data_IF_868149475071
#
_entry.id   IF_868149475071
#
_cell.length_a   1.000
_cell.length_b   1.000
_cell.length_c   1.000
_cell.angle_alpha   90.00
_cell.angle_beta   90.00
_cell.angle_gamma   90.00
#
_symmetry.space_group_name_H-M   'P 1'
#
loop_
_entity.id
_entity.type
_entity.pdbx_description
1 polymer ?
#
# COMPACT_ATOMS: atom_id res chain seq x y z
N UNK A 1 18.37 66.97 10.90
CA UNK A 1 18.57 66.16 9.92
C UNK A 1 20.15 65.70 9.27
N UNK A 2 20.44 64.18 10.06
CA UNK A 2 22.03 63.81 10.76
C UNK A 2 22.69 63.79 9.28
N UNK A 3 23.81 63.91 9.32
CA UNK A 3 24.88 63.50 7.80
C UNK A 3 24.55 62.60 7.28
N UNK A 4 24.13 61.55 7.95
CA UNK A 4 24.03 60.42 7.37
C UNK A 4 22.41 59.90 6.29
N UNK A 5 21.58 60.93 7.14
CA UNK A 5 20.24 60.97 6.16
C UNK A 5 20.32 61.88 5.06
N UNK A 6 21.58 62.59 4.92
CA UNK A 6 21.35 63.71 3.96
C UNK A 6 22.24 63.03 2.87
N UNK A 7 22.96 62.10 2.84
CA UNK A 7 24.30 61.19 2.18
C UNK A 7 23.41 60.52 1.45
N UNK A 8 22.22 59.45 1.85
CA UNK A 8 21.56 58.49 1.63
C UNK A 8 20.29 59.17 0.55
N UNK A 9 19.99 60.05 0.33
CA UNK A 9 18.79 60.90 -0.09
C UNK A 9 19.56 61.30 -1.34
N UNK A 10 21.17 61.76 -1.25
CA UNK A 10 21.62 62.42 -2.54
C UNK A 10 21.96 61.18 -3.25
N UNK A 11 22.73 59.75 -2.73
CA UNK A 11 22.94 58.14 -3.52
C UNK A 11 21.56 58.28 -4.20
N UNK A 12 20.39 58.24 -3.52
CA UNK A 12 19.16 57.46 -4.02
C UNK A 12 18.85 58.44 -5.26
N UNK A 13 18.34 59.83 -5.07
CA UNK A 13 18.73 60.81 -6.05
C UNK A 13 19.43 60.49 -7.27
N UNK A 14 20.39 60.19 -7.08
CA UNK A 14 21.52 60.00 -8.14
C UNK A 14 21.45 58.41 -9.03
N UNK A 15 21.08 57.72 -8.37
CA UNK A 15 20.24 56.24 -9.01
C UNK A 15 19.42 56.24 -9.63
N UNK A 16 18.30 57.02 -9.18
CA UNK A 16 17.04 57.59 -9.93
C UNK A 16 17.32 57.97 -11.54
N UNK A 17 18.37 59.45 -11.31
CA UNK A 17 18.76 59.85 -12.56
C UNK A 17 19.27 59.18 -13.54
N UNK A 18 20.10 57.87 -13.17
CA UNK A 18 20.75 57.23 -13.81
C UNK A 18 19.99 55.75 -13.98
N UNK A 19 18.69 56.14 -13.99
CA UNK A 19 17.80 55.06 -14.42
C UNK A 19 17.89 53.44 -13.56
N UNK A 20 18.73 53.65 -12.66
CA UNK A 20 19.09 52.06 -12.09
C UNK A 20 17.84 51.97 -11.12
N UNK A 21 16.31 50.62 -11.58
CA UNK A 21 15.90 50.31 -11.41
C UNK A 21 15.71 49.34 -9.62
N UNK A 22 15.78 49.83 -8.67
CA UNK A 22 15.24 49.33 -7.57
C UNK A 22 15.52 47.59 -7.46
N UNK A 23 16.43 47.02 -8.06
CA UNK A 23 15.36 45.36 -7.71
C UNK A 23 15.05 45.49 -6.57
N UNK A 24 13.79 45.11 -6.71
CA UNK A 24 13.04 44.71 -5.67
C UNK A 24 13.94 43.29 -5.15
N UNK A 25 14.34 43.33 -3.66
CA UNK A 25 14.65 42.17 -3.12
C UNK A 25 13.42 40.91 -3.43
N UNK A 26 13.17 39.81 -4.24
CA UNK A 26 12.59 38.66 -4.24
C UNK A 26 12.61 38.41 -2.54
N UNK A 27 11.18 38.52 -1.86
CA UNK A 27 11.04 37.83 -0.68
C UNK A 27 10.75 36.77 -1.14
N UNK A 28 12.06 35.74 -0.20
CA UNK A 28 11.84 33.89 -0.89
C UNK A 28 10.43 34.17 -0.21
N UNK A 29 9.60 32.42 -1.11
CA UNK A 29 8.25 32.22 -0.92
C UNK A 29 8.41 31.93 0.27
N UNK A 30 7.16 31.72 0.90
CA UNK A 30 6.72 31.54 2.69
C UNK A 30 7.58 29.88 2.42
N UNK A 31 8.27 29.70 3.87
CA UNK A 31 8.43 28.08 3.84
C UNK A 31 7.76 26.59 3.89
N UNK A 32 7.74 26.34 2.93
CA UNK A 32 7.26 25.39 2.88
C UNK A 32 6.33 24.30 3.59
N UNK A 33 5.38 24.24 2.96
CA UNK A 33 4.53 23.02 3.66
C UNK A 33 5.60 22.02 4.76
N UNK A 34 5.01 21.55 5.90
CA UNK A 34 5.86 20.77 6.98
C UNK A 34 5.59 19.55 6.21
N UNK A 35 6.99 19.27 5.70
CA UNK A 35 7.50 17.81 5.06
C UNK A 35 6.89 16.70 5.91
N UNK A 36 6.03 15.59 6.20
CA UNK A 36 5.54 14.75 6.64
C UNK A 36 6.49 13.49 6.52
N UNK A 37 7.05 13.54 7.69
CA UNK A 37 8.60 12.71 8.21
C UNK A 37 7.92 11.07 7.35
N UNK A 38 8.83 10.51 6.49
CA UNK A 38 8.28 9.54 5.54
C UNK A 38 8.12 8.20 6.73
N UNK A 39 9.04 7.83 7.59
CA UNK A 39 8.56 6.91 8.20
C UNK A 39 7.38 6.92 9.09
N UNK A 40 6.77 8.02 9.31
CA UNK A 40 5.15 8.46 10.01
C UNK A 40 4.08 8.22 8.73
N UNK A 41 4.45 8.56 7.06
CA UNK A 41 3.83 8.29 6.13
C UNK A 41 3.49 7.08 5.65
N UNK A 42 4.88 6.32 6.19
CA UNK A 42 4.89 4.79 5.96
C UNK A 42 4.29 3.82 7.17
N UNK A 43 4.26 4.21 8.35
CA UNK A 43 3.30 3.62 9.29
C UNK A 43 1.60 4.05 9.06
N UNK A 44 1.41 5.11 8.95
CA UNK A 44 0.45 5.21 8.21
C UNK A 44 -0.35 4.59 7.37
N UNK A 45 0.54 4.10 5.87
CA UNK A 45 -0.22 3.70 4.92
C UNK A 45 -0.41 2.09 5.23
N UNK A 46 0.74 1.49 6.25
CA UNK A 46 0.59 0.23 6.59
C UNK A 46 -0.57 0.06 7.68
N UNK A 47 -0.92 1.11 8.44
CA UNK A 47 -2.02 1.20 9.01
C UNK A 47 -3.76 0.78 8.43
N UNK A 48 -3.37 1.27 6.74
CA UNK A 48 -4.37 1.56 6.19
C UNK A 48 -4.79 -0.31 5.68
N UNK A 49 -3.95 -1.33 5.65
CA UNK A 49 -3.94 -2.55 5.06
C UNK A 49 -5.05 -3.87 5.73
N UNK A 50 -5.03 -3.34 7.18
CA UNK A 50 -6.54 -4.25 7.59
C UNK A 50 -7.50 -4.14 7.32
N UNK A 51 -7.86 -2.20 7.13
CA UNK A 51 -9.19 -1.73 6.59
C UNK A 51 -9.89 -2.58 5.61
N UNK A 52 -9.13 -3.13 4.72
CA UNK A 52 -9.58 -3.97 3.16
C UNK A 52 -9.73 -5.11 3.85
N UNK A 53 -10.10 -5.69 4.73
CA UNK A 53 -10.31 -7.12 5.35
C UNK A 53 -11.83 -7.00 6.08
N UNK A 54 -12.32 -5.74 6.44
CA UNK A 54 -13.44 -5.06 6.91
C UNK A 54 -14.62 -6.24 6.45
N UNK A 55 -15.94 -6.55 7.18
CA UNK A 55 -16.81 -7.71 6.88
C UNK A 55 -17.93 -6.42 5.96
N UNK A 56 -17.53 -4.84 6.49
CA UNK A 56 -18.25 -3.62 5.92
C UNK A 56 -17.69 -3.73 4.73
N UNK A 57 -16.73 -3.82 4.12
CA UNK A 57 -16.17 -3.37 3.01
C UNK A 57 -16.55 -4.43 1.69
N UNK A 58 -16.63 -5.83 2.08
CA UNK A 58 -17.21 -6.76 1.50
C UNK A 58 -17.73 -6.70 0.19
N UNK A 59 -18.88 -5.92 0.37
CA UNK A 59 -19.63 -5.30 -0.87
C UNK A 59 -20.02 -3.95 -1.72
N UNK A 60 -18.14 -3.41 -0.90
CA UNK A 60 -18.54 -2.64 -1.80
C UNK A 60 -17.69 -2.51 -3.14
N UNK A 61 -18.16 -2.32 -4.09
CA UNK A 61 -17.96 -2.86 -5.12
C UNK A 61 -17.18 -1.37 -6.22
N UNK A 62 -16.18 -1.55 -6.89
CA UNK A 62 -15.72 -0.77 -8.28
C UNK A 62 -16.78 -0.97 -9.11
N UNK A 63 -16.75 -0.29 -10.27
CA UNK A 63 -17.90 0.43 -11.33
C UNK A 63 -17.37 -0.97 -12.34
N UNK A 64 -18.24 -2.39 -12.55
CA UNK A 64 -18.21 -3.49 -12.70
C UNK A 64 -17.97 -2.91 -14.54
N UNK A 65 -18.79 -2.06 -15.35
CA UNK A 65 -18.47 -2.04 -16.15
C UNK A 65 -17.08 -1.21 -16.60
N UNK A 66 -16.53 -0.08 -15.96
CA UNK A 66 -15.19 0.34 -16.27
C UNK A 66 -13.91 -0.53 -15.76
N UNK A 67 -14.36 -1.39 -14.53
CA UNK A 67 -13.27 -2.86 -14.41
C UNK A 67 -13.67 -3.54 -15.84
N UNK A 68 -14.46 -3.85 -16.85
CA UNK A 68 -14.40 -5.16 -17.48
C UNK A 68 -13.74 -4.25 -18.79
N UNK A 69 -14.04 -3.28 -18.96
CA UNK A 69 -13.42 -1.95 -19.77
C UNK A 69 -11.28 -2.31 -19.85
N UNK A 70 -11.11 -1.95 -18.43
CA UNK A 70 -9.84 -1.84 -18.15
C UNK A 70 -9.21 -3.02 -18.27
N UNK A 71 -9.81 -4.30 -17.69
CA UNK A 71 -9.42 -5.92 -17.79
C UNK A 71 -9.04 -6.07 -19.45
N UNK A 72 -9.95 -6.21 -20.48
CA UNK A 72 -10.13 -6.51 -21.62
C UNK A 72 -9.37 -5.08 -22.61
N UNK A 73 -8.66 -3.79 -21.91
CA UNK A 73 -7.72 -3.09 -22.70
C UNK A 73 -5.92 -3.85 -22.37
N UNK A 74 -6.07 -4.48 -20.86
CA UNK A 74 -4.86 -5.16 -20.45
C UNK A 74 -4.67 -6.17 -21.14
N UNK A 75 -5.66 -7.01 -21.85
CA UNK A 75 -5.25 -8.49 -22.10
C UNK A 75 -4.38 -7.76 -23.05
N UNK A 76 -4.26 -6.72 -24.07
CA UNK A 76 -4.17 -6.59 -25.41
C UNK A 76 -2.87 -5.67 -25.57
N UNK A 77 -2.82 -5.44 -24.29
CA UNK A 77 -1.62 -4.21 -23.87
C UNK A 77 -0.01 -5.07 -24.16
N UNK A 78 1.01 -3.58 -23.98
CA UNK A 78 2.21 -4.66 -23.33
C UNK A 78 2.38 -4.92 -21.83
N UNK A 79 3.42 -5.65 -21.56
CA UNK A 79 3.65 -6.02 -19.88
C UNK A 79 3.94 -4.37 -19.47
N UNK A 80 3.06 -4.53 -18.51
CA UNK A 80 4.03 -3.68 -17.52
C UNK A 80 3.96 -4.30 -15.91
N UNK A 81 4.45 -2.99 -15.15
CA UNK A 81 4.79 -3.29 -13.49
C UNK A 81 3.18 -3.90 -12.70
N UNK A 82 2.98 -4.91 -11.90
CA UNK A 82 2.16 -5.16 -11.69
C UNK A 82 1.54 -3.72 -10.62
N UNK A 83 2.42 -3.13 -9.70
CA UNK A 83 1.90 -1.63 -9.34
C UNK A 83 1.33 -1.29 -10.25
N UNK A 84 1.79 -0.90 -11.26
CA UNK A 84 1.47 0.34 -12.57
C UNK A 84 0.12 0.09 -13.07
N UNK A 85 -0.25 -1.68 -12.93
CA UNK A 85 -1.39 -2.43 -13.62
C UNK A 85 -2.69 -1.85 -12.56
N UNK A 86 -2.26 -1.79 -11.02
CA UNK A 86 -3.12 -1.76 -9.94
C UNK A 86 -3.47 -0.26 -10.20
N UNK A 87 -2.54 0.47 -9.82
CA UNK A 87 -2.52 2.25 -9.73
C UNK A 87 -3.75 2.82 -10.85
N UNK A 88 -3.34 2.38 -12.28
CA UNK A 88 -3.51 2.72 -13.14
C UNK A 88 -5.35 2.19 -13.34
N UNK A 89 -5.33 0.82 -13.06
CA UNK A 89 -6.80 0.82 -13.14
C UNK A 89 -7.66 1.28 -11.88
N UNK A 90 -7.06 1.49 -10.52
CA UNK A 90 -8.09 2.26 -9.37
C UNK A 90 -8.30 3.62 -10.08
N UNK A 91 -7.91 4.47 -10.48
CA UNK A 91 -7.98 5.58 -11.18
C UNK A 91 -8.60 5.42 -12.14
N UNK A 92 -8.49 4.39 -12.95
CA UNK A 92 -9.99 4.10 -13.91
C UNK A 92 -10.96 3.58 -13.58
N UNK A 93 -11.09 3.01 -12.76
CA UNK A 93 -12.49 2.63 -12.25
C UNK A 93 -13.40 3.28 -11.02
N UNK A 94 -12.31 4.40 -10.36
CA UNK A 94 -12.78 5.16 -9.29
C UNK A 94 -13.96 6.16 -10.11
N UNK A 95 -14.64 5.67 -8.79
CA UNK A 95 -16.01 6.84 -8.96
C UNK A 95 -16.55 7.71 -7.45
N UNK A 96 -16.52 8.72 -7.96
CA UNK A 96 -17.86 9.02 -6.28
C UNK A 96 -18.70 8.49 -5.59
N UNK A 97 -18.81 7.99 -6.29
CA UNK A 97 -19.97 6.91 -5.43
C UNK A 97 -19.33 5.73 -4.53
N UNK A 98 -18.39 5.00 -5.08
CA UNK A 98 -17.68 4.02 -4.04
C UNK A 98 -16.67 4.80 -3.42
N UNK A 99 -16.33 5.89 -3.50
CA UNK A 99 -15.47 6.91 -2.23
C UNK A 99 -16.52 7.26 -0.78
N UNK A 100 -17.62 7.42 -1.38
CA UNK A 100 -18.86 8.31 -0.97
C UNK A 100 -19.33 6.76 0.22
N UNK A 101 -19.27 5.89 -0.90
CA UNK A 101 -20.11 4.37 -0.32
C UNK A 101 -19.04 3.91 1.37
N UNK A 102 -17.53 4.11 0.93
CA UNK A 102 -16.61 3.61 1.95
C UNK A 102 -16.83 4.64 3.09
N UNK A 103 -17.32 6.16 2.77
CA UNK A 103 -17.43 7.05 3.96
C UNK A 103 -18.21 6.82 4.41
N UNK A 104 -19.43 6.22 4.15
CA UNK A 104 -21.09 6.19 4.89
C UNK A 104 -20.32 4.81 6.03
N UNK A 105 -19.72 3.90 5.29
CA UNK A 105 -19.68 2.75 5.96
C UNK A 105 -18.39 2.80 7.10
N UNK A 106 -17.30 3.67 6.93
CA UNK A 106 -16.64 3.57 7.79
C UNK A 106 -17.12 5.03 8.73
N UNK A 107 -18.24 5.90 8.70
CA UNK A 107 -18.86 6.60 9.95
C UNK A 107 -19.81 6.03 10.52
N UNK A 108 -20.73 5.14 9.97
CA UNK A 108 -21.32 4.39 10.43
C UNK A 108 -20.86 3.42 11.32
N UNK A 109 -19.78 2.67 11.34
CA UNK A 109 -18.67 2.30 11.75
C UNK A 109 -18.45 2.59 13.24
N UNK A 110 -17.20 4.04 12.76
CA UNK A 110 -17.43 4.75 14.15
C UNK A 110 -19.02 5.14 15.32
N UNK A 111 -19.63 5.51 14.49
CA UNK A 111 -20.61 5.93 15.29
C UNK A 111 -22.01 4.87 15.92
N UNK A 112 -21.52 3.81 15.65
CA UNK A 112 -21.84 2.28 16.04
C UNK A 112 -21.40 2.36 17.19
N UNK A 113 -20.20 2.83 17.51
CA UNK A 113 -18.94 1.94 18.50
C UNK A 113 -18.70 0.64 18.44
N UNK A 114 -19.11 -0.07 17.38
CA UNK A 114 -19.09 -1.58 17.19
C UNK A 114 -17.26 -2.02 17.03
N UNK A 115 -16.45 -0.96 16.37
CA UNK A 115 -15.17 -1.18 15.95
C UNK A 115 -13.92 -1.23 16.85
N UNK A 116 -13.11 -2.40 16.80
CA UNK A 116 -12.19 -2.15 18.16
C UNK A 116 -10.90 -0.95 18.00
N UNK A 117 -10.28 -0.61 19.08
CA UNK A 117 -9.67 1.31 18.90
C UNK A 117 -8.62 1.04 17.60
N UNK A 118 -8.07 0.08 17.63
CA UNK A 118 -7.10 -0.20 16.36
C UNK A 118 -7.84 -0.27 15.17
N UNK A 119 -9.16 -0.62 14.70
CA UNK A 119 -9.60 -0.31 13.54
C UNK A 119 -9.94 1.65 13.50
N UNK A 120 -10.46 1.86 14.50
CA UNK A 120 -11.13 2.82 14.72
C UNK A 120 -9.60 4.47 14.12
N UNK A 121 -8.65 3.55 15.02
CA UNK A 121 -7.42 4.49 14.69
C UNK A 121 -6.69 4.33 13.78
N UNK A 122 -7.39 3.07 12.48
CA UNK A 122 -6.91 3.11 11.24
C UNK A 122 -7.83 3.40 9.97
N UNK A 123 -8.58 3.96 10.58
CA UNK A 123 -10.40 4.45 10.00
C UNK A 123 -9.70 6.15 10.26
N UNK A 124 -9.11 6.41 11.17
CA UNK A 124 -8.62 8.07 11.32
C UNK A 124 -7.67 8.04 10.60
N UNK A 125 -6.52 7.32 10.67
CA UNK A 125 -5.49 7.63 9.57
C UNK A 125 -5.58 7.20 8.32
N UNK A 126 -6.38 6.30 7.80
CA UNK A 126 -7.20 6.98 6.56
C UNK A 126 -7.40 8.13 5.85
N UNK A 127 -8.80 8.71 6.47
CA UNK A 127 -8.99 9.77 6.37
C UNK A 127 -7.54 10.90 6.61
N UNK A 128 -7.01 11.06 7.53
CA UNK A 128 -5.52 11.65 7.27
C UNK A 128 -5.23 11.59 5.98
N UNK A 129 -4.88 10.32 5.79
CA UNK A 129 -3.60 10.12 4.49
C UNK A 129 -4.45 11.41 3.54
N UNK A 130 -5.70 10.83 3.13
CA UNK A 130 -6.88 11.28 2.21
C UNK A 130 -6.47 12.93 2.19
N UNK A 131 -6.66 13.57 3.37
CA UNK A 131 -6.26 15.02 3.84
C UNK A 131 -5.07 15.71 3.27
N UNK A 132 -4.17 14.64 3.75
CA UNK A 132 -2.56 15.15 3.27
C UNK A 132 -2.24 15.39 1.58
N UNK A 133 -3.53 14.50 1.24
CA UNK A 133 -3.31 14.72 -0.44
C UNK A 133 -3.07 13.43 -1.29
N UNK A 134 -2.53 12.35 -0.28
CA UNK A 134 -2.65 11.22 -0.86
C UNK A 134 -3.58 10.25 -1.65
N UNK A 135 -3.41 9.78 -3.14
CA UNK A 135 -4.73 9.75 -3.76
C UNK A 135 -4.77 8.05 -3.73
N UNK A 136 -6.25 7.95 -4.24
CA UNK A 136 -6.18 6.33 -3.60
C UNK A 136 -5.77 5.39 -4.32
N UNK A 137 -5.47 5.36 -5.23
CA UNK A 137 -4.73 4.40 -6.12
C UNK A 137 -3.19 4.08 -5.26
N UNK A 138 -2.75 4.93 -4.28
CA UNK A 138 -1.46 5.00 -3.24
C UNK A 138 -1.65 4.65 -1.86
N UNK A 139 -3.24 4.46 -1.58
CA UNK A 139 -3.45 3.84 -0.47
C UNK A 139 -3.69 2.44 -0.30
N UNK A 140 -3.47 1.48 0.58
CA UNK A 140 -3.12 0.13 0.18
C UNK A 140 -4.18 -0.86 0.65
N UNK A 141 -5.14 -0.02 1.44
CA UNK A 141 -6.84 -0.27 1.45
C UNK A 141 -7.34 -0.61 -0.20
N UNK A 142 -7.42 0.70 -0.69
CA UNK A 142 -7.96 0.45 -2.33
C UNK A 142 -6.79 -0.58 -3.22
N UNK A 143 -5.53 -0.85 -2.87
CA UNK A 143 -4.98 -1.73 -3.55
C UNK A 143 -5.38 -2.96 -3.41
N UNK A 144 -5.66 -3.02 -2.35
CA UNK A 144 -6.39 -4.83 -1.77
C UNK A 144 -7.53 -4.68 -1.93
N UNK A 145 -8.21 -3.82 -1.66
CA UNK A 145 -9.82 -3.46 -2.42
C UNK A 145 -10.20 -4.60 -4.08
N UNK A 146 -9.05 -3.35 -5.03
CA UNK A 146 -8.82 -3.51 -6.39
C UNK A 146 -8.16 -5.23 -6.47
N UNK A 147 -7.82 -5.47 -6.01
CA UNK A 147 -6.82 -6.96 -6.37
C UNK A 147 -7.63 -7.93 -5.78
N UNK A 148 -8.41 -7.88 -4.90
CA UNK A 148 -9.68 -8.72 -4.30
C UNK A 148 -10.79 -8.38 -5.11
N UNK A 149 -11.10 -7.64 -5.73
CA UNK A 149 -12.12 -7.74 -6.84
C UNK A 149 -11.60 -8.26 -8.00
N UNK A 150 -10.78 -7.58 -8.99
CA UNK A 150 -9.97 -8.22 -9.91
C UNK A 150 -10.19 -9.94 -9.74
N UNK A 151 -9.45 -10.53 -8.56
CA UNK A 151 -9.44 -11.84 -8.15
C UNK A 151 -10.74 -12.71 -8.46
N UNK A 152 -12.05 -12.27 -7.97
CA UNK A 152 -13.44 -12.51 -8.22
C UNK A 152 -13.61 -12.49 -10.07
N UNK A 153 -13.24 -11.60 -10.47
CA UNK A 153 -13.42 -11.84 -12.07
C UNK A 153 -13.15 -12.51 -13.02
N UNK A 154 -13.97 -13.00 -13.96
CA UNK A 154 -13.76 -13.97 -14.91
C UNK A 154 -12.76 -13.40 -15.95
N UNK A 155 -12.28 -12.49 -16.19
CA UNK A 155 -11.05 -12.39 -16.50
C UNK A 155 -9.79 -12.12 -15.62
N UNK A 156 -9.73 -12.78 -14.45
CA UNK A 156 -8.71 -13.49 -13.66
C UNK A 156 -7.99 -14.31 -14.06
N UNK A 157 -8.74 -14.80 -14.80
CA UNK A 157 -8.23 -16.62 -15.18
C UNK A 157 -6.97 -16.51 -16.00
N UNK A 158 -6.94 -15.12 -16.60
CA UNK A 158 -5.56 -14.85 -17.78
C UNK A 158 -4.28 -14.41 -17.10
N UNK A 159 -3.30 -15.58 -17.45
CA UNK A 159 -1.92 -16.10 -16.76
C UNK A 159 -1.35 -14.34 -16.74
N UNK A 160 -2.07 -13.40 -17.56
CA UNK A 160 -0.84 -12.57 -17.68
C UNK A 160 -1.93 -11.09 -16.24
N UNK A 161 -3.02 -11.00 -16.23
CA UNK A 161 -3.87 -10.30 -15.21
C UNK A 161 -3.56 -11.19 -13.69
N UNK A 162 -3.65 -12.22 -13.66
CA UNK A 162 -3.23 -13.25 -12.61
C UNK A 162 -1.83 -12.85 -12.05
N UNK A 163 -0.43 -12.27 -12.62
CA UNK A 163 0.60 -12.33 -12.56
C UNK A 163 0.63 -11.09 -11.87
N UNK A 164 -0.21 -9.97 -12.01
CA UNK A 164 -0.38 -8.77 -12.02
C UNK A 164 -0.48 -8.65 -10.63
N UNK A 165 -1.78 -9.47 -10.00
CA UNK A 165 -2.57 -9.62 -8.59
C UNK A 165 -2.16 -10.76 -7.39
N UNK A 166 -1.15 -11.48 -8.43
CA UNK A 166 -1.17 -12.36 -6.98
C UNK A 166 -0.24 -12.34 -5.88
N UNK A 167 0.79 -10.53 -6.03
CA UNK A 167 1.19 -10.49 -4.65
C UNK A 167 0.77 -9.32 -3.67
N UNK A 168 -0.33 -8.85 -4.51
CA UNK A 168 -1.72 -7.99 -3.41
C UNK A 168 -2.49 -8.80 -3.03
N UNK A 169 -2.74 -10.14 -3.10
CA UNK A 169 -3.25 -10.69 -2.67
C UNK A 169 -3.12 -11.24 -1.08
N UNK A 170 -3.93 -11.61 0.34
CA UNK A 170 -3.32 -11.95 0.86
C UNK A 170 -2.92 -13.48 0.95
N UNK A 171 -1.91 -13.48 1.05
CA UNK A 171 -1.40 -15.03 0.84
C UNK A 171 -1.87 -15.69 2.56
N UNK A 172 -2.87 -16.61 1.92
CA UNK A 172 -2.89 -17.54 3.74
C UNK A 172 -1.84 -17.90 3.95
N UNK A 173 -1.22 -17.09 4.75
CA UNK A 173 -0.62 -18.48 5.69
C UNK A 173 -1.54 -19.08 6.18
N UNK A 174 -1.71 -20.37 5.76
CA UNK A 174 -2.02 -21.57 6.33
C UNK A 174 -1.20 -21.30 8.19
N UNK A 175 -1.71 -21.49 8.97
CA UNK A 175 -1.29 -21.64 10.01
C UNK A 175 -0.40 -22.98 9.43
N UNK A 176 1.12 -23.51 10.17
CA UNK A 176 1.40 -24.32 9.71
C UNK A 176 0.81 -25.56 10.76
N UNK A 177 -0.51 -26.35 10.74
CA UNK A 177 -0.75 -27.58 11.19
C UNK A 177 0.80 -28.02 11.36
N UNK A 178 1.18 -28.69 12.53
CA UNK A 178 2.36 -28.72 13.12
C UNK A 178 3.05 -29.81 12.91
N UNK A 179 3.42 -30.20 11.94
CA UNK A 179 4.32 -31.04 10.79
C UNK A 179 4.17 -30.51 9.23
N UNK A 180 4.82 -29.29 9.25
CA UNK A 180 5.73 -29.07 8.03
C UNK A 180 6.28 -27.54 8.23
N UNK A 181 7.63 -28.49 8.30
CA UNK A 181 8.90 -27.37 8.64
C UNK A 181 8.92 -26.09 7.22
N UNK A 182 9.30 -25.10 7.89
CA UNK A 182 9.64 -23.82 7.30
C UNK A 182 11.19 -23.63 6.49
N UNK A 183 10.95 -24.02 5.46
CA UNK A 183 12.20 -24.33 4.71
C UNK A 183 12.74 -22.84 4.33
N UNK A 184 13.30 -22.26 5.34
CA UNK A 184 14.17 -20.72 4.86
C UNK A 184 15.12 -21.29 3.54
N UNK A 185 14.72 -21.33 2.22
CA UNK A 185 16.15 -20.65 1.52
C UNK A 185 17.22 -20.13 1.99
N UNK A 186 18.31 -20.70 2.02
CA UNK A 186 19.37 -19.63 2.72
C UNK A 186 20.30 -20.21 3.67
N UNK A 187 20.23 -21.43 4.46
CA UNK A 187 21.17 -21.50 5.14
C UNK A 187 21.47 -22.87 4.71
N UNK A 188 22.60 -22.83 4.01
CA UNK A 188 24.11 -24.10 3.99
C UNK A 188 24.12 -24.19 5.65
N UNK A 189 24.34 -25.25 6.49
CA UNK A 189 24.81 -25.82 7.07
C UNK A 189 24.96 -27.23 7.39
N UNK A 190 25.14 -28.28 6.62
CA UNK A 190 25.91 -29.48 7.18
C UNK A 190 25.34 -30.50 7.75
N UNK A 191 25.69 -31.35 6.50
CA UNK A 191 25.53 -32.72 6.77
C UNK A 191 25.76 -33.34 8.70
N UNK A 192 25.22 -33.98 9.14
CA UNK A 192 25.61 -34.77 10.31
C UNK A 192 24.69 -35.96 10.40
N UNK A 193 24.75 -37.24 9.48
CA UNK A 193 25.49 -38.48 9.49
C UNK A 193 25.07 -38.58 11.37
N UNK A 194 23.67 -39.83 11.12
CA UNK A 194 23.94 -41.24 11.85
C UNK A 194 22.39 -41.20 12.86
N UNK A 195 21.76 -41.65 13.02
CA UNK A 195 21.71 -43.55 13.27
C UNK A 195 21.11 -43.53 14.51
N UNK A 196 19.73 -43.69 15.27
CA UNK A 196 19.43 -44.86 16.10
C UNK A 196 17.69 -44.81 16.27
N UNK A 197 17.17 -45.85 15.37
CA UNK A 197 16.20 -46.27 15.89
C UNK A 197 16.01 -47.82 16.29
N UNK A 198 16.13 -48.02 17.35
CA UNK A 198 16.22 -49.41 17.90
C UNK A 198 14.96 -49.70 17.25
N UNK A 199 15.07 -50.48 16.72
CA UNK A 199 14.24 -52.03 16.46
C UNK A 199 14.82 -53.37 16.96
N UNK A 200 13.41 -53.97 18.17
CA UNK A 200 14.10 -55.13 18.18
C UNK A 200 14.02 -55.88 17.59
N UNK A 201 15.01 -56.93 17.26
CA UNK A 201 15.06 -57.89 16.44
C UNK A 201 15.21 -59.28 17.61
N UNK A 202 14.30 -60.43 16.83
CA UNK A 202 14.57 -61.51 17.36
C UNK A 202 15.50 -62.36 17.26
N UNK A 203 15.76 -63.07 18.20
CA UNK A 203 17.41 -63.54 18.17
C UNK A 203 17.38 -64.99 17.80
N UNK A 204 16.53 -65.60 17.38
CA UNK A 204 16.14 -66.92 16.37
C UNK A 204 15.89 -67.07 15.37
N UNK A 205 15.51 -66.23 14.36
CA UNK A 205 15.20 -66.04 13.25
C UNK A 205 15.40 -64.64 12.34
N UNK A 206 16.62 -64.58 12.08
CA UNK A 206 16.78 -63.03 11.29
C UNK A 206 16.23 -62.51 10.09
N UNK A 207 15.41 -63.82 8.96
CA UNK A 207 14.85 -63.80 8.26
C UNK A 207 13.62 -63.62 8.12
N UNK A 208 12.50 -63.24 8.60
CA UNK A 208 11.38 -63.51 8.74
C UNK A 208 10.88 -61.96 9.05
N UNK A 209 10.26 -61.12 8.50
CA UNK A 209 9.78 -59.75 8.72
C UNK A 209 8.42 -60.41 8.80
N UNK A 210 7.39 -60.38 9.76
CA UNK A 210 5.94 -60.39 9.63
C UNK A 210 5.41 -59.21 9.42
N UNK A 211 4.57 -58.94 8.15
CA UNK A 211 3.98 -57.87 8.06
C UNK A 211 2.73 -57.84 9.22
N UNK A 212 1.79 -56.90 9.34
CA UNK A 212 0.76 -56.98 10.30
C UNK A 212 -0.33 -57.90 9.84
#
# INVERSE_FOLDING_TARGET
MSKQTKKKRVRDHLAKKRGIKKQRKKTPPPSSKKQVDPEMLSKMMLATISLADLEELRDVAFDSQKLDEYLKSTKDSLEQEPIDFIREGIKFVLSPDFLDDIRNRFVSLVEQEKAPEHILSSIDTYFRLLAMGVLPEYIPTHIMLFAKQVKKHPLADDPKIWKYIIDFLPKKVLPPDEKGTIIIPGTEKQESKKEKKEEKRDERYPHIILPK
#
